data_IF_022583684191
#
_entry.id   IF_022583684191
#
_cell.length_a   1.000
_cell.length_b   1.000
_cell.length_c   1.000
_cell.angle_alpha   90.00
_cell.angle_beta   90.00
_cell.angle_gamma   90.00
#
_symmetry.space_group_name_H-M   'P 1'
#
loop_
_entity.id
_entity.type
_entity.pdbx_description
1 polymer ?
#
# COMPACT_ATOMS: atom_id res chain seq x y z
N UNK A 1 -6.39 -2.71 -26.24
CA UNK A 1 -5.70 -1.91 -25.62
C UNK A 1 -4.08 -1.99 -25.49
N UNK A 2 -3.78 -0.76 -25.60
CA UNK A 2 -1.94 -0.75 -25.97
C UNK A 2 -1.69 -1.21 -24.53
N UNK A 3 0.00 -1.71 -23.68
CA UNK A 3 -0.09 -1.66 -22.62
C UNK A 3 0.11 -0.67 -22.01
N UNK A 4 0.44 0.17 -23.15
CA UNK A 4 0.63 1.91 -22.09
C UNK A 4 -0.58 1.79 -21.12
N UNK A 5 -1.63 1.81 -22.01
CA UNK A 5 -3.13 1.98 -21.11
C UNK A 5 -3.58 1.18 -20.20
N UNK A 6 -2.61 0.33 -19.74
CA UNK A 6 -3.00 -0.84 -18.57
C UNK A 6 -2.08 -0.02 -17.63
N UNK A 7 -2.76 0.03 -16.29
CA UNK A 7 -1.55 -0.09 -15.11
C UNK A 7 -2.41 -0.99 -14.38
N UNK A 8 -1.26 -1.78 -13.05
CA UNK A 8 -1.37 -2.67 -11.85
C UNK A 8 -0.73 -2.30 -11.52
N UNK A 9 -1.87 -1.77 -9.83
CA UNK A 9 -1.39 -1.64 -8.63
C UNK A 9 -1.38 -3.43 -8.36
N UNK A 10 -0.03 -3.14 -7.35
CA UNK A 10 0.78 -4.24 -7.08
C UNK A 10 1.07 -4.47 -5.51
N UNK A 11 0.99 -5.27 -4.90
CA UNK A 11 1.30 -5.13 -3.16
C UNK A 11 2.84 -4.92 -2.91
N UNK A 12 4.02 -4.70 -3.81
CA UNK A 12 5.23 -4.54 -3.61
C UNK A 12 6.32 -4.96 -4.66
N UNK A 13 7.32 -4.23 -4.94
CA UNK A 13 8.41 -4.22 -6.05
C UNK A 13 8.58 -5.42 -6.23
N UNK A 14 8.60 -6.40 -5.40
CA UNK A 14 8.99 -7.48 -5.83
C UNK A 14 8.12 -8.18 -6.46
N UNK A 15 6.99 -8.36 -6.17
CA UNK A 15 6.15 -8.70 -7.09
C UNK A 15 6.17 -8.12 -8.91
N UNK A 16 6.48 -6.61 -8.54
CA UNK A 16 6.67 -6.45 -9.89
C UNK A 16 7.52 -6.49 -10.58
N UNK A 17 8.61 -7.29 -10.06
CA UNK A 17 10.19 -7.40 -10.82
C UNK A 17 9.67 -8.78 -11.79
N UNK A 18 9.03 -9.60 -10.57
CA UNK A 18 8.77 -11.44 -11.11
C UNK A 18 7.55 -11.11 -12.04
N UNK A 19 6.34 -10.31 -12.25
CA UNK A 19 5.63 -10.03 -13.11
C UNK A 19 6.02 -9.83 -14.55
N UNK A 20 7.14 -8.93 -14.37
CA UNK A 20 7.78 -8.14 -15.29
C UNK A 20 8.50 -9.27 -16.67
N UNK A 21 8.65 -10.42 -15.90
CA UNK A 21 9.63 -11.54 -16.32
C UNK A 21 8.36 -12.58 -17.21
N UNK A 22 7.46 -12.67 -15.98
CA UNK A 22 6.51 -13.60 -17.06
C UNK A 22 5.76 -13.21 -17.92
N UNK A 23 5.09 -11.71 -17.96
CA UNK A 23 4.18 -11.30 -19.12
C UNK A 23 4.97 -11.74 -20.62
N UNK A 24 5.96 -11.20 -20.71
CA UNK A 24 7.24 -11.83 -22.00
C UNK A 24 6.83 -13.18 -21.96
N UNK A 25 7.02 -13.99 -21.41
CA UNK A 25 6.97 -15.33 -21.42
C UNK A 25 5.31 -15.60 -22.11
N UNK A 26 4.49 -15.15 -21.47
CA UNK A 26 3.08 -15.16 -22.63
C UNK A 26 2.77 -14.47 -23.47
N UNK A 27 4.18 -13.88 -24.13
CA UNK A 27 3.92 -13.67 -25.45
C UNK A 27 3.74 -11.19 -25.55
N UNK A 28 3.12 -11.04 -23.63
CA UNK A 28 2.16 -9.84 -23.69
C UNK A 28 3.77 -9.15 -23.58
N UNK A 29 3.74 -7.28 -24.15
CA UNK A 29 4.21 -6.39 -23.07
C UNK A 29 4.69 -6.08 -22.11
N UNK A 30 5.55 -5.46 -21.89
CA UNK A 30 5.67 -4.62 -20.96
C UNK A 30 4.67 -3.62 -20.24
N UNK A 31 3.67 -4.07 -18.85
CA UNK A 31 2.22 -3.37 -18.66
C UNK A 31 3.25 -2.52 -17.46
N UNK A 32 2.67 -1.12 -17.36
CA UNK A 32 3.07 -0.33 -16.12
C UNK A 32 2.04 -0.96 -14.81
N UNK A 33 3.44 -1.28 -14.02
CA UNK A 33 2.97 -1.38 -12.80
C UNK A 33 3.46 -0.52 -11.03
N UNK A 34 3.23 -0.12 -10.17
CA UNK A 34 3.19 0.64 -9.26
C UNK A 34 2.88 0.22 -7.94
N UNK A 35 3.47 0.41 -6.88
CA UNK A 35 2.90 0.07 -5.82
C UNK A 35 1.89 1.45 -5.48
N UNK A 36 1.13 0.75 -4.18
CA UNK A 36 -0.17 2.62 -4.40
C UNK A 36 0.07 3.04 -3.67
N UNK A 37 1.45 2.22 -2.53
CA UNK A 37 1.90 2.67 -1.14
C UNK A 37 3.23 3.88 -1.94
N UNK A 38 3.98 3.54 -2.55
CA UNK A 38 5.37 4.44 -3.28
C UNK A 38 4.56 5.88 -4.13
N UNK A 39 3.25 5.31 -4.46
CA UNK A 39 2.65 6.57 -5.23
C UNK A 39 1.96 7.72 -4.08
N UNK A 40 1.50 7.13 -3.32
CA UNK A 40 1.54 8.08 -2.30
C UNK A 40 2.38 8.49 -1.37
N UNK A 41 3.58 7.67 -1.12
CA UNK A 41 4.58 8.73 -0.56
C UNK A 41 4.86 9.93 -1.27
N UNK A 42 5.07 9.29 -3.16
CA UNK A 42 5.68 10.46 -4.07
C UNK A 42 4.31 12.06 -4.11
N UNK A 43 3.59 11.24 -3.91
CA UNK A 43 2.08 12.16 -3.98
C UNK A 43 2.46 13.73 -2.47
N UNK A 44 3.22 13.16 -1.43
CA UNK A 44 3.24 13.64 -0.04
C UNK A 44 4.36 14.74 0.02
N UNK A 45 5.20 14.37 -0.70
CA UNK A 45 6.96 14.89 -0.98
C UNK A 45 6.94 16.38 -0.34
N UNK A 46 5.97 16.69 -0.71
CA UNK A 46 5.53 18.71 -0.47
C UNK A 46 4.91 19.34 0.46
N UNK A 47 4.43 17.93 1.36
CA UNK A 47 4.19 18.13 2.63
C UNK A 47 4.84 17.60 4.14
N UNK A 48 5.65 16.74 3.53
CA UNK A 48 6.84 15.55 4.77
C UNK A 48 7.46 15.21 3.76
N UNK A 49 8.64 15.30 4.25
CA UNK A 49 10.57 15.00 3.96
C UNK A 49 9.89 13.05 3.44
N UNK A 50 9.02 12.32 4.85
CA UNK A 50 9.41 11.18 4.58
C UNK A 50 7.79 10.54 5.28
N UNK A 51 7.45 9.14 4.50
CA UNK A 51 6.20 8.86 5.61
C UNK A 51 6.69 7.25 6.13
N UNK A 52 6.39 6.82 7.04
CA UNK A 52 6.74 5.67 7.63
C UNK A 52 5.74 4.88 6.38
N UNK A 53 6.91 3.50 6.02
CA UNK A 53 6.66 2.46 5.70
C UNK A 53 5.64 1.72 6.18
N UNK A 54 4.72 0.89 5.39
CA UNK A 54 3.63 0.18 5.95
C UNK A 54 4.09 -1.11 6.28
N UNK A 55 5.42 -2.15 6.19
CA UNK A 55 5.76 -2.96 6.10
C UNK A 55 6.63 -2.84 7.82
N UNK A 56 7.07 -1.56 8.10
CA UNK A 56 7.58 -1.19 9.56
C UNK A 56 6.36 -0.79 10.04
N UNK A 57 5.15 -0.17 9.99
CA UNK A 57 3.89 -0.40 10.51
C UNK A 57 3.35 -1.32 10.73
N UNK A 58 3.71 -2.95 10.34
CA UNK A 58 3.02 -3.95 10.03
C UNK A 58 3.71 -4.27 11.25
N UNK A 59 5.19 -4.49 11.24
CA UNK A 59 6.47 -5.06 12.01
C UNK A 59 6.20 -4.58 13.47
N UNK A 60 5.89 -3.26 13.79
CA UNK A 60 5.58 -2.54 14.77
C UNK A 60 4.25 -3.46 15.74
N UNK A 61 3.54 -3.19 14.68
CA UNK A 61 2.07 -3.55 15.45
C UNK A 61 2.37 -5.13 15.99
N UNK A 62 3.23 -5.85 14.65
CA UNK A 62 3.34 -8.03 15.27
C UNK A 62 4.12 -7.46 16.76
N UNK A 63 5.82 -6.99 17.21
CA UNK A 63 6.52 -6.49 18.03
C UNK A 63 5.31 -6.14 19.07
N UNK A 64 4.82 -4.99 19.26
CA UNK A 64 4.36 -4.60 20.47
C UNK A 64 2.68 -4.21 19.71
N UNK A 65 1.44 -5.29 20.12
CA UNK A 65 0.18 -5.28 19.96
C UNK A 65 -0.37 -4.39 20.77
N UNK A 66 -1.12 -3.18 19.79
CA UNK A 66 -1.92 -2.21 21.03
C UNK A 66 -3.40 -1.89 20.51
N UNK A 67 -4.11 -2.42 21.04
CA UNK A 67 -5.83 -2.19 20.45
C UNK A 67 -5.82 -0.81 20.47
N UNK A 68 -5.41 0.05 20.76
CA UNK A 68 -5.92 2.05 20.57
C UNK A 68 -5.24 2.24 19.82
N UNK A 69 -3.84 1.93 19.41
CA UNK A 69 -3.07 2.16 17.82
C UNK A 69 -3.52 1.55 17.09
N UNK A 70 -4.29 0.14 16.74
CA UNK A 70 -5.09 -0.32 16.10
C UNK A 70 -6.55 0.20 15.61
N UNK A 71 -7.34 0.39 16.61
CA UNK A 71 -8.74 1.10 16.80
C UNK A 71 -8.33 2.65 15.81
N UNK A 72 -7.27 3.41 15.96
CA UNK A 72 -7.31 4.65 15.68
C UNK A 72 -7.01 4.21 14.28
N UNK A 73 -6.00 3.09 14.14
CA UNK A 73 -5.62 3.10 12.46
C UNK A 73 -6.74 2.68 11.58
N UNK A 74 -7.66 1.77 12.16
CA UNK A 74 -8.51 0.96 11.27
C UNK A 74 -10.21 2.70 11.01
N UNK A 75 -10.01 3.07 11.99
CA UNK A 75 -10.84 4.39 12.33
C UNK A 75 -10.46 5.14 10.95
N UNK A 76 -9.12 6.01 10.80
CA UNK A 76 -8.40 6.22 10.09
C UNK A 76 -8.63 5.91 8.52
N UNK A 77 -8.84 4.64 8.39
CA UNK A 77 -9.20 4.21 7.41
C UNK A 77 -10.73 3.62 6.69
N UNK A 78 -11.45 4.12 7.44
CA UNK A 78 -12.58 3.72 7.58
C UNK A 78 -13.72 4.91 6.61
N UNK A 79 -15.16 4.17 6.19
CA UNK A 79 -15.58 5.63 5.58
C UNK A 79 -16.29 6.51 6.58
N UNK A 80 -16.66 6.13 8.13
CA UNK A 80 -16.70 7.13 9.28
C UNK A 80 -15.75 7.85 8.93
N UNK A 81 -14.20 7.96 9.10
CA UNK A 81 -13.16 9.00 8.83
C UNK A 81 -13.41 9.81 7.51
N UNK A 82 -13.76 9.21 6.30
CA UNK A 82 -13.95 10.13 5.25
C UNK A 82 -14.94 10.78 5.53
N UNK A 83 -16.45 10.44 6.19
CA UNK A 83 -17.44 11.04 6.68
C UNK A 83 -17.07 12.55 7.32
N UNK A 84 -16.27 12.35 8.27
CA UNK A 84 -15.58 13.44 9.12
C UNK A 84 -14.42 14.43 8.43
N UNK A 85 -13.59 13.66 7.40
CA UNK A 85 -13.22 14.91 6.70
C UNK A 85 -14.14 15.32 5.78
N UNK A 86 -14.97 15.02 5.37
CA UNK A 86 -16.01 15.65 4.63
C UNK A 86 -16.90 16.62 5.34
N UNK A 87 -17.27 16.43 5.98
CA UNK A 87 -17.94 17.21 7.19
C UNK A 87 -16.88 18.61 7.79
N UNK A 88 -15.21 18.12 7.65
CA UNK A 88 -14.46 19.04 8.01
C UNK A 88 -14.16 20.28 6.97
N UNK A 89 -14.06 19.65 5.51
CA UNK A 89 -14.35 20.40 4.40
C UNK A 89 -15.02 20.86 4.01
N UNK A 90 -16.09 21.07 4.85
CA UNK A 90 -17.85 21.70 4.30
C UNK A 90 -17.19 23.37 5.11
N UNK A 91 -16.73 22.79 6.60
CA UNK A 91 -16.40 24.15 7.31
C UNK A 91 -15.55 24.97 7.42
N UNK A 92 -13.95 23.95 6.42
CA UNK A 92 -12.51 25.19 6.36
C UNK A 92 -12.54 26.04 5.82
N UNK A 93 -13.63 26.03 4.58
CA UNK A 93 -13.32 27.09 3.59
C UNK A 93 -14.05 28.64 4.29
N UNK A 94 -14.80 28.59 5.35
CA UNK A 94 -15.30 30.04 6.03
C UNK A 94 -13.59 30.11 7.16
N UNK A 95 -13.10 29.35 7.53
CA UNK A 95 -12.12 29.29 8.36
C UNK A 95 -10.55 29.50 8.07
N UNK A 96 -10.55 29.13 6.73
CA UNK A 96 -8.91 29.27 6.03
C UNK A 96 -8.87 30.66 5.66
N UNK A 97 -9.96 31.21 5.12
CA UNK A 97 -10.01 32.44 4.30
C UNK A 97 -9.91 33.77 5.55
N UNK A 98 -9.12 34.77 5.06
CA UNK A 98 -8.54 36.21 5.79
C UNK A 98 -8.65 37.17 4.65
N UNK A 99 -10.17 37.24 4.38
CA UNK A 99 -10.19 38.38 3.07
C UNK A 99 -10.00 39.58 3.42
N UNK A 100 -9.08 40.17 3.24
CA UNK A 100 -8.82 41.63 3.10
C UNK A 100 -8.66 42.71 2.09
N UNK A 101 -8.65 44.06 1.60
CA UNK A 101 -7.90 44.64 0.57
C UNK A 101 -6.93 44.39 -0.44
N UNK A 102 -6.56 44.06 -1.13
CA UNK A 102 -5.57 43.87 -2.00
C UNK A 102 -5.41 44.97 -2.94
N UNK A 103 -4.15 45.68 -2.61
CA UNK A 103 -3.43 46.60 -3.87
C UNK A 103 -2.64 46.69 -4.52
N UNK A 104 -2.53 46.81 -5.42
CA UNK A 104 -0.64 47.09 -6.31
C UNK A 104 -0.78 47.98 -7.21
N UNK A 105 0.05 48.94 -7.33
CA UNK A 105 0.12 50.20 -8.21
C UNK A 105 -0.87 51.00 -8.92
N UNK A 106 -1.58 51.40 -8.05
CA UNK A 106 -2.81 52.23 -8.33
C UNK A 106 -4.29 50.84 -8.82
N UNK A 107 -3.91 49.78 -9.03
CA UNK A 107 -4.64 49.31 -9.39
C UNK A 107 -5.64 48.44 -7.69
N UNK A 108 -6.56 48.09 -7.56
CA UNK A 108 -7.52 47.43 -6.11
C UNK A 108 -8.00 46.82 -6.43
N UNK A 109 -8.37 45.62 -5.62
CA UNK A 109 -9.11 44.38 -5.18
C UNK A 109 -9.99 44.83 -4.11
N UNK A 110 -11.18 45.45 -3.91
CA UNK A 110 -12.07 45.00 -2.49
C UNK A 110 -12.08 43.88 -1.96
N UNK A 111 -12.25 43.70 -0.32
CA UNK A 111 -12.54 42.44 -0.13
C UNK A 111 -14.21 41.78 -0.44
N UNK A 112 -14.68 42.62 -0.67
CA UNK A 112 -16.48 42.04 -1.69
C UNK A 112 -16.05 41.36 -2.73
N UNK A 113 -15.10 41.82 -3.83
CA UNK A 113 -14.89 41.51 -5.19
C UNK A 113 -13.58 40.42 -4.80
N UNK A 114 -12.88 40.28 -4.08
CA UNK A 114 -12.76 39.00 -3.80
C UNK A 114 -13.52 37.80 -3.15
N UNK A 115 -14.11 38.24 -2.26
CA UNK A 115 -14.97 36.68 -2.29
C UNK A 115 -16.14 36.41 -3.17
N UNK A 116 -16.51 37.54 -3.81
CA UNK A 116 -17.27 37.38 -4.97
C UNK A 116 -16.20 36.45 -5.81
N UNK A 117 -15.08 36.80 -6.45
CA UNK A 117 -14.79 35.80 -7.47
C UNK A 117 -13.94 34.44 -6.88
N UNK A 118 -13.99 34.83 -5.66
CA UNK A 118 -13.41 33.08 -4.84
C UNK A 118 -14.76 32.16 -5.02
N UNK A 119 -15.91 32.33 -4.17
CA UNK A 119 -17.14 31.86 -4.30
C UNK A 119 -17.86 31.96 -5.76
N UNK A 120 -17.95 32.48 -6.04
CA UNK A 120 -18.65 32.42 -7.77
C UNK A 120 -17.77 32.59 -9.32
N UNK A 121 -16.80 33.04 -9.26
CA UNK A 121 -15.75 33.03 -10.43
C UNK A 121 -15.03 31.92 -10.30
N UNK A 122 -14.12 31.64 -9.58
CA UNK A 122 -12.92 30.26 -9.12
C UNK A 122 -13.71 29.04 -8.53
N UNK A 123 -15.08 29.14 -7.85
CA UNK A 123 -15.84 27.91 -7.09
C UNK A 123 -15.47 26.93 -7.35
N UNK A 124 -14.65 26.36 -9.30
CA UNK A 124 -14.48 25.07 -9.59
C UNK A 124 -13.15 24.49 -9.26
N UNK A 125 -12.47 26.17 -8.70
CA UNK A 125 -11.28 25.74 -8.25
C UNK A 125 -10.86 25.59 -7.06
N UNK A 126 -10.05 24.15 -7.07
CA UNK A 126 -9.53 23.83 -5.79
C UNK A 126 -9.51 24.43 -4.38
N UNK A 127 -9.67 24.43 -3.72
CA UNK A 127 -9.78 25.56 -2.41
C UNK A 127 -8.09 26.51 -2.46
N UNK A 128 -7.12 25.31 -2.11
CA UNK A 128 -5.72 25.99 -2.10
C UNK A 128 -5.12 26.47 -3.68
N UNK A 129 -5.99 26.63 -4.78
CA UNK A 129 -5.35 27.14 -5.41
C UNK A 129 -6.16 28.29 -6.15
N UNK A 130 -7.37 28.76 -5.62
CA UNK A 130 -8.22 29.87 -5.42
C UNK A 130 -7.46 30.77 -5.75
N UNK A 131 -6.85 31.25 -4.92
CA UNK A 131 -5.98 32.74 -4.33
C UNK A 131 -4.92 32.95 -5.04
N UNK A 132 -4.67 32.12 -6.12
CA UNK A 132 -3.50 31.96 -7.20
C UNK A 132 -4.37 32.44 -8.29
N UNK A 133 -5.32 31.96 -8.82
CA UNK A 133 -6.45 31.79 -10.20
C UNK A 133 -6.86 33.54 -10.06
N UNK A 134 -7.31 34.01 -8.81
CA UNK A 134 -7.61 35.65 -8.29
C UNK A 134 -6.76 35.82 -8.95
N UNK A 135 -5.16 35.76 -8.63
CA UNK A 135 -4.23 36.93 -8.66
C UNK A 135 -3.35 36.63 -9.98
N UNK A 136 -3.73 35.77 -10.70
CA UNK A 136 -3.57 35.13 -12.08
C UNK A 136 -4.15 36.33 -12.99
N UNK A 137 -5.78 36.35 -12.94
CA UNK A 137 -6.66 37.00 -13.51
C UNK A 137 -6.51 38.40 -13.13
N UNK A 138 -6.01 38.95 -11.80
CA UNK A 138 -5.65 40.39 -11.44
C UNK A 138 -4.35 40.96 -12.18
N UNK A 139 -3.20 39.77 -12.24
CA UNK A 139 -1.73 39.98 -12.90
C UNK A 139 -2.66 40.54 -14.54
N UNK A 140 -3.68 39.65 -15.11
CA UNK A 140 -3.67 39.79 -16.59
C UNK A 140 -4.19 41.34 -16.92
N UNK A 141 -5.35 41.57 -16.11
CA UNK A 141 -6.12 42.90 -16.17
C UNK A 141 -4.78 44.03 -16.06
N UNK A 142 -4.12 43.65 -15.03
CA UNK A 142 -2.96 44.41 -15.13
C UNK A 142 -2.34 45.11 -15.96
N UNK A 143 -1.72 43.70 -16.63
CA UNK A 143 -0.89 43.63 -17.73
C UNK A 143 -1.69 44.51 -19.04
N UNK A 144 -2.57 44.15 -19.34
CA UNK A 144 -3.94 44.86 -20.69
C UNK A 144 -3.87 45.67 -20.07
N UNK A 145 -4.14 46.58 -19.02
CA UNK A 145 -4.70 47.73 -18.65
C UNK A 145 -3.29 49.19 -18.72
N UNK A 146 -1.96 48.54 -18.56
CA UNK A 146 -0.57 49.00 -18.87
C UNK A 146 0.01 48.77 -19.79
N UNK A 147 -0.57 47.68 -20.82
CA UNK A 147 0.40 47.36 -21.92
C UNK A 147 1.96 46.80 -21.65
N UNK A 148 2.29 46.48 -20.72
CA UNK A 148 3.13 45.61 -20.36
C UNK A 148 2.95 44.57 -19.22
N UNK A 149 4.17 43.83 -19.63
CA UNK A 149 4.34 42.24 -18.73
C UNK A 149 4.83 43.09 -16.80
N UNK A 150 4.10 41.85 -15.96
CA UNK A 150 4.95 42.07 -14.89
C UNK A 150 6.66 41.33 -15.09
N UNK A 151 7.22 42.19 -14.21
CA UNK A 151 8.49 41.52 -13.63
C UNK A 151 8.29 40.55 -12.70
N UNK A 152 9.12 39.88 -12.58
CA UNK A 152 9.93 38.35 -11.64
C UNK A 152 9.32 38.67 -10.23
N UNK A 153 9.74 39.88 -10.01
CA UNK A 153 9.89 40.66 -8.58
C UNK A 153 7.92 41.24 -8.12
N UNK A 154 7.59 41.79 -9.05
CA UNK A 154 6.16 41.83 -8.97
C UNK A 154 5.30 41.04 -8.93
N UNK A 155 5.85 39.41 -9.43
CA UNK A 155 5.02 38.37 -9.48
C UNK A 155 4.96 37.76 -8.12
N UNK A 156 6.33 37.66 -7.73
CA UNK A 156 6.72 37.58 -6.19
C UNK A 156 6.14 38.21 -5.37
N UNK A 157 5.88 39.76 -5.63
CA UNK A 157 5.23 40.37 -4.47
C UNK A 157 3.54 40.20 -4.71
N UNK A 158 2.80 39.42 -5.72
CA UNK A 158 1.72 39.33 -6.08
C UNK A 158 1.37 38.15 -5.52
N UNK A 159 1.99 37.39 -5.48
CA UNK A 159 1.99 35.86 -4.95
C UNK A 159 2.00 35.66 -3.81
N UNK A 160 2.76 36.49 -2.65
CA UNK A 160 3.12 36.59 -1.30
C UNK A 160 1.40 37.59 -0.86
N UNK A 161 1.34 38.65 -1.47
CA UNK A 161 -0.39 39.37 -1.24
C UNK A 161 -1.63 38.72 -1.32
N UNK A 162 -1.34 37.71 -2.67
CA UNK A 162 -2.51 36.85 -2.37
C UNK A 162 -2.31 35.49 -1.46
N UNK A 163 -1.49 34.93 -1.40
CA UNK A 163 -1.21 33.97 -0.25
C UNK A 163 -1.64 34.02 1.27
N UNK A 164 -1.62 35.82 1.31
CA UNK A 164 -1.92 36.29 2.71
C UNK A 164 -3.53 36.19 2.85
N UNK A 165 -4.37 35.47 1.86
CA UNK A 165 -5.34 35.59 2.20
C UNK A 165 -6.17 34.23 2.78
N UNK A 166 -5.04 33.33 2.86
CA UNK A 166 -5.43 31.84 4.04
C UNK A 166 -4.64 32.29 4.79
N UNK A 167 -5.43 32.16 6.04
CA UNK A 167 -4.72 31.53 7.42
C UNK A 167 -3.54 30.68 7.27
N UNK A 168 -3.99 29.67 6.75
CA UNK A 168 -2.63 28.92 6.28
C UNK A 168 -3.08 28.26 5.05
N UNK A 169 -1.85 27.71 4.42
CA UNK A 169 -1.56 27.00 3.12
C UNK A 169 -1.41 25.76 3.22
N UNK A 170 -0.67 25.76 4.12
CA UNK A 170 0.15 24.46 4.41
C UNK A 170 -0.76 23.41 4.92
N UNK A 171 -0.86 22.44 3.95
CA UNK A 171 -1.37 21.19 4.69
C UNK A 171 -1.38 20.16 5.35
N UNK A 172 0.37 20.12 5.81
CA UNK A 172 0.22 19.53 7.24
C UNK A 172 -0.47 20.28 8.54
N UNK A 173 -0.46 21.46 8.18
CA UNK A 173 -0.98 22.51 9.41
C UNK A 173 -2.89 22.19 9.15
N UNK A 174 -3.35 22.22 8.50
CA UNK A 174 -4.82 21.67 8.07
C UNK A 174 -5.22 20.79 8.54
N UNK A 175 -4.52 19.62 8.33
CA UNK A 175 -4.31 18.15 8.98
C UNK A 175 -4.67 18.30 10.29
N UNK A 176 -3.76 18.90 10.88
CA UNK A 176 -3.30 18.97 12.15
C UNK A 176 -4.89 19.75 13.22
N UNK A 177 -5.31 20.29 12.24
CA UNK A 177 -6.65 21.68 12.71
C UNK A 177 -7.70 19.76 12.02
N UNK A 178 -7.80 19.18 11.54
CA UNK A 178 -8.57 17.87 11.42
C UNK A 178 -8.85 16.68 12.25
N UNK A 179 -7.50 16.72 12.98
CA UNK A 179 -7.16 15.68 13.91
C UNK A 179 -7.34 15.88 15.29
N UNK A 180 -7.36 17.80 15.77
CA UNK A 180 -7.59 18.19 16.57
C UNK A 180 -9.24 18.24 17.15
N UNK A 181 -9.77 18.34 15.68
CA UNK A 181 -11.47 18.70 15.51
C UNK A 181 -11.99 16.87 16.34
N UNK A 182 -11.46 16.07 15.62
CA UNK A 182 -11.77 14.36 15.40
C UNK A 182 -11.29 13.92 16.97
N UNK A 183 -10.79 14.54 17.45
CA UNK A 183 -10.07 14.18 18.93
C UNK A 183 -8.83 13.15 18.41
N UNK A 184 -7.78 13.45 17.68
CA UNK A 184 -6.94 12.44 17.73
C UNK A 184 -5.37 13.04 17.48
N UNK A 185 -4.11 12.61 18.29
CA UNK A 185 -3.23 13.06 18.58
C UNK A 185 -2.46 13.82 17.55
N UNK A 186 -2.08 15.52 17.45
CA UNK A 186 -1.63 15.75 16.11
C UNK A 186 -0.68 15.26 16.04
N UNK A 187 -0.02 15.94 15.04
CA UNK A 187 1.36 15.18 14.25
C UNK A 187 2.75 16.26 14.54
N UNK A 188 3.29 15.79 15.18
CA UNK A 188 4.70 17.25 15.81
C UNK A 188 4.83 18.61 14.87
N UNK A 189 4.88 19.58 15.46
CA UNK A 189 4.90 21.15 14.18
C UNK A 189 6.35 21.08 14.27
N UNK A 190 6.73 20.57 13.14
CA UNK A 190 8.33 20.37 12.60
C UNK A 190 7.98 20.96 11.11
N UNK A 191 9.63 21.45 10.93
CA UNK A 191 9.80 22.38 9.53
C UNK A 191 9.62 21.04 8.23
N UNK A 192 9.08 21.17 7.57
CA UNK A 192 8.82 20.14 5.96
C UNK A 192 10.50 19.04 5.99
N UNK A 193 11.21 20.02 6.42
CA UNK A 193 12.04 18.47 5.94
C UNK A 193 12.72 17.73 7.39
N UNK A 194 11.85 17.77 8.42
CA UNK A 194 12.13 16.65 9.33
C UNK A 194 10.75 16.18 9.57
N UNK A 195 9.88 16.31 8.62
CA UNK A 195 8.20 15.67 8.65
C UNK A 195 8.13 14.37 8.50
N UNK A 196 8.12 13.42 9.17
CA UNK A 196 7.80 12.31 8.96
C UNK A 196 6.22 11.93 8.76
N UNK A 197 5.41 11.48 8.41
CA UNK A 197 4.22 11.06 7.90
C UNK A 197 4.00 9.61 8.99
N UNK A 198 2.83 9.47 9.79
CA UNK A 198 2.69 7.99 10.31
C UNK A 198 2.09 7.26 9.28
N UNK A 199 1.92 5.99 9.20
CA UNK A 199 1.23 5.17 8.06
C UNK A 199 0.19 5.36 7.98
N UNK A 200 -0.77 5.34 8.99
CA UNK A 200 -1.87 5.48 9.28
C UNK A 200 -2.57 6.91 8.94
N UNK A 201 -1.70 8.50 8.70
CA UNK A 201 -1.93 9.31 8.36
C UNK A 201 -1.93 9.36 6.64
N UNK A 202 -0.78 8.91 5.87
CA UNK A 202 -0.53 8.88 4.66
C UNK A 202 -1.80 9.27 3.78
N UNK A 203 -2.45 8.01 3.95
CA UNK A 203 -4.08 8.03 2.94
C UNK A 203 -4.70 9.52 3.67
N UNK A 204 -5.43 9.09 4.49
CA UNK A 204 -5.97 10.37 5.15
C UNK A 204 -5.49 11.90 4.68
N UNK A 205 -4.08 12.28 4.83
CA UNK A 205 -3.22 12.92 4.58
C UNK A 205 -3.77 13.52 2.53
N UNK A 206 -3.38 12.12 1.77
CA UNK A 206 -3.63 12.16 0.72
C UNK A 206 -4.64 12.67 0.06
N UNK A 207 -5.94 12.10 1.00
CA UNK A 207 -7.34 12.32 0.41
C UNK A 207 -7.73 13.77 0.87
N UNK A 208 -7.21 14.18 1.30
CA UNK A 208 -6.71 15.85 1.62
C UNK A 208 -6.50 16.53 0.92
N UNK A 209 -5.42 16.47 0.45
CA UNK A 209 -4.71 16.68 -0.33
C UNK A 209 -5.45 17.36 -1.76
N UNK A 210 -6.03 15.79 -2.02
CA UNK A 210 -6.52 15.73 -3.55
C UNK A 210 -8.48 16.86 -3.36
N UNK A 211 -8.62 16.62 -2.18
CA UNK A 211 -10.19 17.68 -2.11
C UNK A 211 -9.59 19.06 -2.15
N UNK A 212 -8.17 19.83 -1.88
CA UNK A 212 -7.90 21.15 -1.19
C UNK A 212 -6.86 21.61 -2.68
N UNK A 213 -6.55 20.71 -3.81
CA UNK A 213 -5.03 20.89 -4.31
C UNK A 213 -6.02 20.25 -5.62
N UNK A 214 -5.32 20.74 -6.91
CA UNK A 214 -4.98 19.82 -7.99
C UNK A 214 -4.65 18.20 -7.75
N UNK A 215 -5.43 17.41 -8.48
CA UNK A 215 -5.27 16.16 -8.87
C UNK A 215 -4.28 15.78 -9.88
N UNK A 216 -3.58 14.92 -10.10
CA UNK A 216 -2.92 14.40 -10.89
C UNK A 216 -3.87 13.95 -12.00
N UNK A 217 -4.06 13.78 -13.41
CA UNK A 217 -5.10 13.51 -14.47
C UNK A 217 -4.53 11.79 -15.07
N UNK A 218 -4.82 10.95 -14.43
CA UNK A 218 -4.49 9.61 -15.11
C UNK A 218 -5.73 9.20 -16.33
N UNK A 219 -5.56 10.26 -17.18
CA UNK A 219 -6.53 9.98 -18.65
C UNK A 219 -6.12 9.00 -19.67
N UNK A 220 -4.63 8.75 -19.64
CA UNK A 220 -4.43 7.45 -20.42
C UNK A 220 -4.29 6.55 -20.06
N UNK A 221 -4.43 5.90 -18.47
CA UNK A 221 -5.14 4.86 -18.15
C UNK A 221 -6.38 4.73 -18.59
N UNK A 222 -6.63 3.18 -19.39
CA UNK A 222 -7.99 3.02 -19.99
C UNK A 222 -8.34 1.62 -18.95
N UNK A 223 -7.55 1.02 -18.12
CA UNK A 223 -7.79 -0.22 -17.68
C UNK A 223 -7.12 -0.10 -16.01
N UNK A 224 -7.55 -0.32 -15.37
CA UNK A 224 -6.92 -0.58 -13.96
C UNK A 224 -6.79 -1.86 -13.49
N UNK A 225 -5.84 -2.78 -13.26
CA UNK A 225 -5.78 -3.81 -12.32
C UNK A 225 -5.36 -3.37 -10.71
N UNK A 226 -6.11 -3.63 -9.86
CA UNK A 226 -5.97 -4.14 -8.41
C UNK A 226 -5.57 -5.38 -8.04
N UNK A 227 -4.44 -5.95 -7.38
CA UNK A 227 -4.16 -7.25 -6.95
C UNK A 227 -4.33 -7.07 -5.76
N UNK A 228 -4.40 -7.98 -4.72
CA UNK A 228 -4.34 -8.33 -3.62
C UNK A 228 -5.57 -7.54 -3.02
N UNK A 229 -6.62 -7.55 -3.45
CA UNK A 229 -7.87 -6.31 -3.03
C UNK A 229 -7.68 -6.27 -1.14
N UNK A 230 -7.85 -7.56 -0.66
CA UNK A 230 -7.71 -7.42 0.86
C UNK A 230 -6.61 -6.60 1.44
N UNK A 231 -6.09 -5.94 1.43
CA UNK A 231 -4.62 -5.36 1.48
C UNK A 231 -5.52 -3.71 1.48
N UNK A 232 -6.10 -3.28 0.68
CA UNK A 232 -6.58 -2.30 0.92
C UNK A 232 -7.85 -1.47 1.41
N UNK A 233 -7.71 -0.72 2.17
CA UNK A 233 -8.57 0.26 2.97
C UNK A 233 -9.65 0.81 2.39
N UNK A 234 -10.79 0.82 2.94
CA UNK A 234 -12.10 1.68 2.52
C UNK A 234 -11.53 3.14 1.68
N UNK A 235 -11.26 3.74 2.57
CA UNK A 235 -10.33 4.98 1.75
C UNK A 235 -9.24 5.32 0.73
N UNK A 236 -8.63 4.40 0.84
CA UNK A 236 -7.70 3.60 -0.32
C UNK A 236 -8.02 3.62 -1.48
N UNK A 237 -9.79 3.27 -1.32
CA UNK A 237 -10.21 2.80 -2.60
C UNK A 237 -10.93 3.40 -3.31
N UNK A 238 -11.51 4.64 -2.24
CA UNK A 238 -12.24 6.12 -2.10
C UNK A 238 -11.10 6.93 -3.09
N UNK A 239 -10.17 6.95 -2.79
CA UNK A 239 -8.77 7.76 -3.50
C UNK A 239 -8.73 7.45 -5.11
N UNK A 240 -8.42 6.20 -4.75
CA UNK A 240 -8.35 5.48 -6.70
C UNK A 240 -9.62 5.22 -7.52
N UNK A 241 -10.74 5.49 -6.87
CA UNK A 241 -12.04 5.76 -7.69
C UNK A 241 -11.98 7.10 -8.52
N UNK A 242 -11.70 8.13 -7.21
CA UNK A 242 -11.70 9.56 -7.50
C UNK A 242 -9.99 9.68 -8.69
N UNK A 243 -9.50 8.99 -8.64
CA UNK A 243 -8.02 9.19 -9.47
C UNK A 243 -8.37 8.50 -11.04
N UNK A 244 -9.17 7.49 -10.81
CA UNK A 244 -9.13 6.47 -12.08
C UNK A 244 -10.22 6.58 -12.62
N UNK A 245 -10.38 7.09 -13.76
CA UNK A 245 -12.24 6.97 -14.28
C UNK A 245 -12.68 6.08 -15.29
N UNK A 246 -11.31 5.47 -15.28
CA UNK A 246 -10.77 4.29 -16.40
C UNK A 246 -12.15 2.45 -15.69
N UNK A 247 -11.78 1.55 -16.61
CA UNK A 247 -12.64 0.25 -16.51
C UNK A 247 -11.42 0.09 -15.30
N UNK A 248 -12.11 -1.38 -14.28
CA UNK A 248 -11.23 -1.81 -13.15
C UNK A 248 -11.28 -3.07 -13.40
N UNK A 249 -10.31 -3.91 -12.86
CA UNK A 249 -10.46 -5.51 -12.33
C UNK A 249 -9.69 -5.61 -10.91
N UNK A 250 -10.66 -6.18 -10.26
CA UNK A 250 -10.32 -5.81 -9.07
C UNK A 250 -9.89 -7.42 -8.29
N UNK A 251 -8.74 -7.72 -8.01
CA UNK A 251 -8.30 -9.39 -7.90
C UNK A 251 -8.00 -9.42 -6.12
N UNK A 252 -8.01 -10.90 -5.93
CA UNK A 252 -7.96 -10.85 -4.35
C UNK A 252 -8.14 -12.33 -3.77
N UNK A 253 -7.75 -12.35 -2.56
CA UNK A 253 -8.22 -13.53 -1.87
C UNK A 253 -8.21 -12.94 -0.07
N UNK A 254 -9.54 -13.14 0.37
CA UNK A 254 -9.88 -12.30 1.36
C UNK A 254 -8.95 -13.27 2.78
N UNK A 255 -8.84 -14.23 2.44
CA UNK A 255 -8.04 -15.27 3.62
C UNK A 255 -6.53 -14.79 3.53
N UNK A 256 -6.11 -14.07 2.88
CA UNK A 256 -4.63 -13.39 2.96
C UNK A 256 -4.38 -12.11 2.99
N UNK A 257 -5.79 -11.89 3.52
CA UNK A 257 -5.65 -10.31 4.54
C UNK A 257 -3.99 -10.41 5.11
N UNK A 258 -3.43 -9.33 5.62
CA UNK A 258 -2.25 -9.03 6.69
C UNK A 258 -3.26 -8.22 7.75
N UNK A 259 -3.95 -8.08 7.83
CA UNK A 259 -5.01 -7.72 9.03
C UNK A 259 -5.70 -8.95 10.21
N UNK A 260 -5.26 -8.91 11.26
CA UNK A 260 -5.97 -10.02 12.21
C UNK A 260 -7.54 -10.04 12.22
N UNK A 261 -7.98 -8.88 11.77
CA UNK A 261 -9.36 -8.56 11.52
C UNK A 261 -9.89 -9.14 10.38
N UNK A 262 -9.97 -9.82 9.50
CA UNK A 262 -10.59 -10.16 7.93
C UNK A 262 -11.72 -8.85 7.76
N UNK A 263 -11.12 -7.77 7.07
CA UNK A 263 -12.79 -7.25 6.73
C UNK A 263 -12.72 -7.38 5.20
N UNK A 264 -14.35 -7.90 4.78
CA UNK A 264 -14.95 -8.22 3.78
C UNK A 264 -14.86 -6.71 3.22
N UNK A 265 -13.35 -6.45 1.74
CA UNK A 265 -13.95 -5.89 1.28
C UNK A 265 -15.02 -5.58 -0.27
N UNK A 266 -15.32 -6.85 -0.26
CA UNK A 266 -16.75 -6.71 -1.16
C UNK A 266 -17.85 -6.38 -0.12
N UNK A 267 -17.90 -6.28 0.35
CA UNK A 267 -19.11 -5.54 1.22
C UNK A 267 -18.92 -3.92 1.04
N UNK A 268 -17.96 -3.33 1.21
CA UNK A 268 -18.20 -1.82 0.78
C UNK A 268 -17.43 -1.71 -0.86
N UNK A 269 -16.61 -1.97 -1.62
CA UNK A 269 -16.65 -2.13 -2.88
C UNK A 269 -18.15 -1.69 -4.03
N UNK A 270 -18.87 -2.40 -3.55
CA UNK A 270 -20.32 -2.15 -4.09
C UNK A 270 -20.83 -0.61 -4.13
N UNK A 271 -20.76 -0.39 -2.62
CA UNK A 271 -20.89 0.95 -2.45
C UNK A 271 -20.35 1.96 -2.98
N UNK A 272 -18.98 1.64 -3.16
CA UNK A 272 -17.95 2.69 -3.88
C UNK A 272 -18.26 2.51 -5.23
N UNK A 273 -17.92 1.34 -5.66
CA UNK A 273 -17.77 1.21 -7.20
C UNK A 273 -19.92 1.42 -7.67
N UNK A 274 -20.44 1.05 -7.20
CA UNK A 274 -21.79 1.27 -7.47
C UNK A 274 -22.13 -0.01 -8.27
N UNK A 275 -23.86 -0.27 -9.34
CA UNK A 275 -24.12 -1.27 -10.02
C UNK A 275 -24.00 -1.75 -11.21
N UNK A 276 -22.59 -0.75 -11.13
CA UNK A 276 -21.81 -1.48 -12.70
C UNK A 276 -20.96 -2.64 -12.15
N UNK A 277 -20.73 -2.77 -10.95
CA UNK A 277 -19.46 -4.01 -10.63
C UNK A 277 -20.21 -5.05 -10.70
N UNK A 278 -19.57 -5.90 -11.11
CA UNK A 278 -19.80 -7.90 -11.68
C UNK A 278 -18.50 -8.59 -10.42
N UNK A 279 -19.52 -9.11 -9.54
CA UNK A 279 -18.48 -10.33 -8.81
C UNK A 279 -18.56 -11.42 -9.07
N UNK A 280 -17.14 -11.82 -9.41
CA UNK A 280 -17.10 -13.31 -10.07
C UNK A 280 -16.10 -14.05 -8.64
N UNK A 281 -16.24 -14.95 -8.42
CA UNK A 281 -15.83 -15.99 -7.34
C UNK A 281 -14.95 -17.22 -8.56
N UNK A 282 -13.93 -17.32 -8.01
CA UNK A 282 -12.93 -18.33 -8.68
C UNK A 282 -12.87 -19.38 -7.57
N UNK A 283 -14.05 -20.57 -7.65
CA UNK A 283 -13.92 -21.69 -6.25
C UNK A 283 -12.89 -22.94 -6.63
N UNK A 284 -12.25 -22.97 -8.02
CA UNK A 284 -11.49 -23.91 -8.37
C UNK A 284 -9.75 -24.03 -7.81
N UNK A 285 -9.19 -24.37 -7.03
CA UNK A 285 -7.61 -24.15 -6.43
C UNK A 285 -6.68 -25.03 -7.51
N UNK A 286 -6.17 -24.35 -8.50
CA UNK A 286 -5.02 -24.66 -9.52
C UNK A 286 -3.95 -24.79 -9.34
N UNK A 287 -3.21 -24.12 -8.05
CA UNK A 287 -2.14 -23.93 -7.72
C UNK A 287 -1.25 -24.73 -7.07
N UNK A 288 -1.80 -24.88 -5.89
CA UNK A 288 -1.21 -26.10 -4.72
C UNK A 288 -1.25 -27.68 -4.67
N UNK A 289 -0.56 -28.71 -4.36
CA UNK A 289 -1.55 -30.09 -3.86
C UNK A 289 -2.31 -30.41 -3.22
N UNK A 290 -3.21 -30.71 -3.48
CA UNK A 290 -4.46 -31.35 -2.72
C UNK A 290 -4.42 -31.20 -1.64
N UNK A 291 -2.67 -31.77 -0.58
CA UNK A 291 -2.69 -32.01 0.82
C UNK A 291 -2.18 -30.29 0.95
N UNK A 292 -1.94 -29.46 0.49
CA UNK A 292 -1.28 -27.98 0.58
C UNK A 292 -2.63 -27.20 1.24
N UNK A 293 -3.67 -27.68 0.12
CA UNK A 293 -4.90 -27.12 -0.34
C UNK A 293 -5.38 -27.00 1.19
N UNK A 294 -5.94 -28.30 1.52
CA UNK A 294 -6.65 -28.99 2.53
C UNK A 294 -5.71 -28.27 3.66
N UNK A 295 -4.57 -27.96 3.85
CA UNK A 295 -3.51 -27.29 4.87
C UNK A 295 -4.26 -26.00 5.44
N UNK A 296 -4.18 -25.37 4.03
CA UNK A 296 -4.58 -24.10 3.90
C UNK A 296 -6.49 -24.07 4.27
N UNK A 297 -7.18 -24.68 4.02
CA UNK A 297 -8.76 -24.72 4.22
C UNK A 297 -8.65 -24.84 5.64
N UNK A 298 -7.92 -25.58 5.81
CA UNK A 298 -8.51 -25.47 7.50
C UNK A 298 -7.92 -24.30 8.60
N UNK A 299 -7.08 -23.80 8.11
CA UNK A 299 -6.60 -22.42 8.49
C UNK A 299 -7.50 -21.56 8.44
N UNK A 300 -7.73 -21.22 6.96
CA UNK A 300 -8.97 -20.32 6.67
C UNK A 300 -10.53 -20.54 6.88
N UNK A 301 -10.65 -21.41 7.24
CA UNK A 301 -12.06 -22.30 7.17
C UNK A 301 -13.09 -22.18 6.56
N UNK A 302 -12.34 -22.12 4.88
CA UNK A 302 -13.03 -21.85 3.78
C UNK A 302 -13.72 -23.39 3.18
N UNK A 303 -14.85 -24.01 3.23
CA UNK A 303 -15.50 -25.27 3.03
C UNK A 303 -15.47 -25.66 1.62
N UNK A 304 -15.48 -24.32 0.81
CA UNK A 304 -16.28 -24.42 -0.87
C UNK A 304 -15.03 -24.52 -1.78
N UNK A 305 -14.16 -24.76 -1.73
CA UNK A 305 -13.11 -25.21 -2.37
C UNK A 305 -13.48 -25.90 -3.64
N UNK A 306 -13.27 -26.30 -4.56
CA UNK A 306 -13.02 -27.27 -5.33
C UNK A 306 -11.15 -27.32 -5.79
N UNK A 307 -10.76 -28.72 -5.40
CA UNK A 307 -9.34 -28.88 -5.28
C UNK A 307 -9.09 -29.76 -6.50
N UNK A 308 -7.90 -29.56 -7.50
CA UNK A 308 -7.94 -30.05 -8.57
C UNK A 308 -7.13 -31.55 -8.14
N UNK A 309 -7.29 -32.61 -8.66
CA UNK A 309 -6.58 -33.89 -7.86
C UNK A 309 -5.24 -34.11 -8.70
N UNK A 310 -4.45 -33.24 -8.00
CA UNK A 310 -2.94 -33.34 -7.80
C UNK A 310 -2.36 -33.37 -6.63
N UNK A 311 -1.86 -34.63 -6.24
CA UNK A 311 -1.39 -35.36 -5.21
C UNK A 311 0.07 -35.09 -5.21
N UNK A 312 0.48 -34.51 -3.65
CA UNK A 312 1.74 -34.45 -3.42
C UNK A 312 2.20 -34.85 -1.96
N UNK A 313 3.15 -34.38 -1.80
CA UNK A 313 3.92 -34.75 -0.25
C UNK A 313 2.91 -34.21 0.70
N UNK A 314 2.62 -34.60 1.99
CA UNK A 314 1.92 -34.65 3.29
C UNK A 314 2.09 -33.38 3.62
N UNK A 315 1.52 -32.28 4.34
CA UNK A 315 2.25 -31.59 4.94
C UNK A 315 2.97 -32.00 6.22
N UNK A 316 3.93 -31.53 6.07
CA UNK A 316 4.77 -31.73 7.50
C UNK A 316 4.92 -30.91 8.55
N UNK A 317 4.83 -30.98 9.81
CA UNK A 317 4.51 -29.99 10.59
C UNK A 317 5.46 -30.52 11.78
N UNK A 318 6.34 -29.87 12.36
CA UNK A 318 7.52 -30.39 13.01
C UNK A 318 7.75 -29.04 14.24
N UNK A 319 8.19 -29.36 15.24
CA UNK A 319 8.75 -28.75 16.43
C UNK A 319 10.33 -29.16 17.19
N UNK A 320 11.00 -28.60 17.12
CA UNK A 320 12.65 -28.78 17.13
C UNK A 320 12.77 -28.06 18.55
N UNK A 321 13.83 -28.63 19.10
CA UNK A 321 14.28 -28.07 20.38
C UNK A 321 15.56 -26.93 20.93
N UNK A 322 15.64 -27.03 19.58
CA UNK A 322 16.69 -25.81 19.14
C UNK A 322 17.24 -25.20 17.55
N UNK A 323 17.32 -24.36 17.43
CA UNK A 323 17.82 -23.56 16.24
C UNK A 323 19.02 -24.37 15.36
N UNK A 324 19.38 -25.04 16.12
CA UNK A 324 20.80 -25.85 15.39
C UNK A 324 19.81 -27.17 14.85
N UNK A 325 18.89 -27.62 15.67
CA UNK A 325 17.99 -28.73 14.79
C UNK A 325 17.63 -28.66 13.63
N UNK A 326 16.61 -27.67 14.19
CA UNK A 326 15.95 -26.50 12.81
C UNK A 326 16.68 -26.25 11.41
N UNK A 327 17.85 -25.79 11.18
CA UNK A 327 18.51 -26.06 10.26
C UNK A 327 18.95 -27.21 10.05
N UNK A 328 19.44 -27.83 10.43
CA UNK A 328 19.69 -29.08 9.99
C UNK A 328 18.93 -29.78 9.29
N UNK A 329 17.83 -29.68 10.35
CA UNK A 329 16.31 -30.14 8.95
C UNK A 329 15.78 -29.76 7.79
N UNK A 330 16.12 -28.55 7.56
CA UNK A 330 15.97 -27.23 6.66
C UNK A 330 16.90 -27.98 5.39
N UNK A 331 18.46 -27.72 5.68
CA UNK A 331 19.61 -28.76 4.67
C UNK A 331 18.98 -29.84 4.57
N UNK A 332 18.67 -30.95 5.63
CA UNK A 332 18.16 -32.48 4.95
C UNK A 332 17.57 -32.47 4.16
N UNK A 333 16.12 -31.36 4.66
CA UNK A 333 15.22 -32.02 3.30
C UNK A 333 15.60 -30.71 1.53
N UNK A 334 16.45 -30.16 1.59
CA UNK A 334 17.32 -29.14 0.51
C UNK A 334 18.50 -30.11 -0.38
N UNK A 335 18.67 -30.97 0.64
CA UNK A 335 20.22 -31.92 -0.38
C UNK A 335 19.19 -32.90 -0.72
N UNK A 336 18.32 -33.69 0.21
CA UNK A 336 17.49 -34.68 -0.53
C UNK A 336 16.35 -33.75 -1.92
N UNK A 337 16.21 -32.94 -1.96
CA UNK A 337 15.18 -32.40 -3.27
C UNK A 337 17.06 -32.50 -4.42
N UNK A 338 18.19 -32.15 -4.24
CA UNK A 338 18.95 -32.57 -4.85
C UNK A 338 19.69 -33.83 -5.23
N UNK A 339 19.87 -34.79 -4.37
CA UNK A 339 19.90 -36.24 -4.34
C UNK A 339 18.86 -36.92 -5.33
N UNK A 340 18.00 -36.26 -5.29
CA UNK A 340 16.48 -36.77 -6.30
C UNK A 340 17.25 -36.31 -7.93
N UNK A 341 17.84 -35.75 -8.22
CA UNK A 341 18.35 -35.36 -9.37
C UNK A 341 19.41 -36.34 -10.13
N UNK A 342 19.85 -37.47 -9.30
CA UNK A 342 20.42 -38.48 -9.91
C UNK A 342 20.06 -39.55 -10.03
N UNK A 343 18.91 -39.84 -10.34
CA UNK A 343 17.65 -40.98 -10.22
C UNK A 343 16.65 -40.84 -11.77
N UNK A 344 17.33 -39.84 -12.62
CA UNK A 344 16.70 -39.98 -13.68
C UNK A 344 15.12 -39.63 -14.40
N UNK A 345 14.15 -39.26 -13.27
CA UNK A 345 12.57 -39.20 -13.71
C UNK A 345 11.88 -38.53 -12.49
N UNK A 346 12.89 -37.42 -11.61
CA UNK A 346 12.44 -36.51 -10.84
C UNK A 346 12.17 -35.02 -11.26
N UNK A 347 11.20 -34.18 -11.66
CA UNK A 347 10.88 -32.79 -11.21
C UNK A 347 12.28 -32.09 -9.86
N UNK A 348 13.41 -31.31 -11.20
CA UNK A 348 13.95 -30.46 -10.31
C UNK A 348 13.34 -29.14 -9.65
N UNK A 349 13.13 -29.02 -8.67
CA UNK A 349 12.64 -27.75 -7.46
C UNK A 349 13.82 -26.77 -8.00
N UNK A 350 12.84 -25.55 -8.58
CA UNK A 350 14.13 -24.58 -8.72
C UNK A 350 14.05 -23.52 -7.73
N UNK A 351 12.82 -23.26 -7.33
CA UNK A 351 12.85 -22.74 -5.97
C UNK A 351 12.10 -23.12 -4.95
N UNK A 352 13.35 -22.51 -3.72
CA UNK A 352 12.80 -22.64 -2.33
C UNK A 352 12.43 -21.41 -1.02
N UNK A 353 11.66 -21.66 -0.45
CA UNK A 353 11.75 -20.44 0.37
C UNK A 353 11.57 -20.68 1.89
N UNK A 354 12.35 -20.08 2.75
CA UNK A 354 12.03 -19.97 4.40
C UNK A 354 11.69 -18.65 4.50
N UNK A 355 10.36 -18.54 5.17
CA UNK A 355 9.04 -17.66 5.39
C UNK A 355 9.28 -17.65 7.09
N UNK A 356 9.85 -16.32 7.42
CA UNK A 356 8.98 -15.76 8.60
C UNK A 356 7.91 -14.97 9.53
N UNK A 357 8.26 -14.72 9.96
CA UNK A 357 7.06 -13.08 10.44
C UNK A 357 8.09 -11.95 10.17
N UNK A 358 9.18 -11.81 10.96
CA UNK A 358 9.70 -10.71 11.18
C UNK A 358 10.97 -10.51 10.16
N UNK A 359 11.38 -9.38 9.53
CA UNK A 359 12.53 -9.15 8.50
C UNK A 359 13.66 -9.41 9.91
N UNK A 360 13.71 -9.14 10.94
CA UNK A 360 14.63 -9.60 12.12
C UNK A 360 15.06 -10.99 11.97
N UNK A 361 13.83 -12.06 12.15
CA UNK A 361 14.07 -13.49 12.27
C UNK A 361 14.55 -13.79 10.87
N UNK A 362 13.91 -13.23 9.37
CA UNK A 362 14.33 -13.51 8.46
C UNK A 362 15.93 -13.07 7.77
N UNK A 363 16.46 -12.44 8.18
CA UNK A 363 18.01 -11.60 8.23
C UNK A 363 18.29 -12.52 9.11
N UNK A 364 18.54 -12.99 10.86
CA UNK A 364 19.22 -13.69 11.37
C UNK A 364 19.37 -15.73 10.39
N UNK A 365 17.98 -15.51 10.37
CA UNK A 365 18.16 -16.50 9.45
C UNK A 365 19.16 -16.90 8.19
N UNK A 366 18.71 -15.77 7.69
CA UNK A 366 20.06 -15.55 6.13
C UNK A 366 21.50 -16.03 6.75
N UNK A 367 21.82 -15.15 7.27
CA UNK A 367 22.89 -15.06 7.89
C UNK A 367 23.99 -16.04 8.72
N UNK A 368 22.28 -17.22 9.41
CA UNK A 368 22.91 -18.38 9.76
C UNK A 368 23.24 -19.42 8.79
N UNK A 369 22.61 -19.67 7.42
CA UNK A 369 22.70 -20.49 6.41
C UNK A 369 23.39 -20.13 5.88
N UNK A 370 23.78 -18.84 5.43
CA UNK A 370 25.28 -18.29 4.74
C UNK A 370 26.32 -18.76 5.29
N UNK A 371 26.21 -18.91 6.73
CA UNK A 371 27.71 -19.09 7.78
C UNK A 371 27.77 -20.63 7.35
N UNK A 372 26.84 -21.79 7.35
CA UNK A 372 26.41 -23.15 6.87
C UNK A 372 27.16 -23.77 5.61
N UNK A 373 27.55 -22.25 4.84
CA UNK A 373 27.64 -22.49 3.35
C UNK A 373 26.65 -22.96 2.53
N UNK A 374 25.44 -22.76 2.95
CA UNK A 374 24.15 -22.92 1.64
C UNK A 374 24.27 -21.59 0.96
N UNK A 375 23.59 -21.78 -0.51
CA UNK A 375 23.56 -20.38 -0.79
C UNK A 375 22.24 -20.17 -0.95
N UNK A 376 22.06 -19.46 -0.65
CA UNK A 376 20.41 -18.23 -0.01
C UNK A 376 20.76 -16.97 -0.48
N UNK A 377 19.47 -16.12 -0.92
CA UNK A 377 19.46 -15.09 -1.02
C UNK A 377 18.38 -14.34 -0.09
N UNK A 378 18.79 -13.10 0.21
CA UNK A 378 17.70 -12.41 1.10
C UNK A 378 16.67 -11.49 0.53
N UNK A 379 15.40 -10.91 0.72
CA UNK A 379 15.00 -10.63 -0.05
C UNK A 379 13.82 -9.64 1.50
N UNK A 380 14.17 -8.06 1.14
CA UNK A 380 13.77 -7.88 2.38
C UNK A 380 12.91 -6.53 1.23
N UNK A 381 12.20 -5.55 1.72
CA UNK A 381 11.45 -4.72 1.61
C UNK A 381 12.53 -3.62 0.29
N UNK A 382 13.38 -3.52 0.50
CA UNK A 382 14.48 -2.83 -0.78
C UNK A 382 14.67 -3.47 -1.94
N UNK A 383 14.26 -4.90 -1.72
CA UNK A 383 14.95 -5.84 -2.82
C UNK A 383 14.05 -5.79 -4.05
N UNK A 384 14.49 -5.16 -5.12
CA UNK A 384 13.87 -5.56 -6.62
C UNK A 384 13.82 -6.63 -7.67
N UNK A 385 15.09 -7.56 -7.15
CA UNK A 385 15.35 -8.79 -7.73
C UNK A 385 14.78 -10.15 -7.52
N UNK A 386 14.23 -11.05 -7.83
CA UNK A 386 13.83 -12.78 -6.94
C UNK A 386 15.17 -13.38 -8.03
N UNK A 387 15.61 -14.18 -7.38
CA UNK A 387 16.28 -15.14 -7.52
C UNK A 387 16.02 -16.39 -7.63
N UNK A 388 16.44 -17.73 -8.64
CA UNK A 388 15.73 -18.86 -8.98
C UNK A 388 17.28 -19.73 -7.43
N UNK A 389 16.27 -20.84 -6.67
CA UNK A 389 17.44 -21.43 -5.33
C UNK A 389 16.08 -20.90 -4.34
N UNK A 390 17.47 -20.78 -3.15
CA UNK A 390 16.62 -20.80 -1.60
C UNK A 390 16.93 -19.37 -1.54
N UNK A 391 15.35 -18.56 -0.99
CA UNK A 391 15.04 -17.67 -0.48
C UNK A 391 14.61 -17.71 0.63
N UNK A 392 15.30 -16.79 1.58
CA UNK A 392 14.82 -16.05 2.89
C UNK A 392 14.33 -14.85 3.33
N UNK A 393 12.80 -14.78 3.34
CA UNK A 393 12.05 -13.40 3.55
C UNK A 393 10.99 -13.94 4.37
N UNK A 394 9.98 -12.62 4.51
CA UNK A 394 8.77 -12.50 5.76
C UNK A 394 7.99 -12.83 4.87
N UNK A 395 6.78 -13.55 5.40
CA UNK A 395 5.49 -14.14 4.69
C UNK A 395 4.36 -13.13 3.89
N UNK A 396 4.73 -11.90 4.25
CA UNK A 396 3.62 -10.71 3.90
C UNK A 396 4.60 -9.91 2.63
N UNK A 397 6.26 -10.25 2.03
CA UNK A 397 7.08 -9.81 1.07
C UNK A 397 6.65 -11.41 0.21
N UNK A 398 6.69 -12.16 0.73
CA UNK A 398 6.32 -13.49 -0.07
C UNK A 398 4.81 -13.21 -0.70
N UNK A 399 4.38 -12.48 -0.32
CA UNK A 399 2.52 -12.06 -1.45
C UNK A 399 3.34 -12.18 -2.63
N UNK A 400 2.27 -12.48 -3.69
CA UNK A 400 2.63 -12.36 -4.64
C UNK A 400 3.34 -13.19 -5.27
N UNK A 401 4.54 -14.07 -4.89
CA UNK A 401 5.75 -15.32 -5.21
C UNK A 401 4.67 -16.51 -4.75
N UNK A 402 5.65 -17.69 -5.56
CA UNK A 402 5.84 -18.80 -5.74
C UNK A 402 6.99 -19.62 -5.45
N UNK A 403 6.55 -20.78 -4.85
CA UNK A 403 8.41 -21.71 -4.70
C UNK A 403 7.93 -22.66 -4.36
N UNK A 404 8.66 -23.68 -5.31
CA UNK A 404 8.43 -25.48 -5.33
C UNK A 404 8.12 -25.50 -3.97
N UNK A 405 9.20 -25.60 -3.07
CA UNK A 405 9.29 -25.54 -1.67
C UNK A 405 9.06 -24.38 -0.56
N UNK A 406 7.91 -24.74 0.64
CA UNK A 406 8.36 -23.62 1.46
C UNK A 406 8.46 -24.09 2.92
N UNK A 407 9.45 -24.18 3.29
CA UNK A 407 9.42 -23.74 5.21
C UNK A 407 9.32 -22.21 5.75
N UNK A 408 8.30 -22.82 5.85
CA UNK A 408 6.96 -21.69 7.22
C UNK A 408 7.10 -21.77 8.47
N UNK A 409 8.22 -20.87 9.32
CA UNK A 409 8.66 -20.38 10.31
C UNK A 409 7.58 -20.20 11.19
N UNK A 410 6.49 -19.57 10.63
CA UNK A 410 5.38 -18.27 11.12
C UNK A 410 4.50 -19.29 12.57
N UNK A 411 5.41 -19.69 13.50
CA UNK A 411 4.63 -20.82 14.70
C UNK A 411 4.21 -19.95 15.84
N UNK A 412 4.75 -18.58 16.30
CA UNK A 412 4.57 -18.10 17.22
C UNK A 412 3.34 -17.62 17.53
N UNK A 413 2.16 -18.31 18.15
CA UNK A 413 0.80 -18.11 18.54
C UNK A 413 0.54 -16.80 19.04
N UNK A 414 1.42 -15.97 19.66
CA UNK A 414 1.62 -14.89 20.60
C UNK A 414 1.61 -13.45 19.66
N UNK A 415 1.73 -13.71 18.30
CA UNK A 415 1.93 -13.08 16.87
C UNK A 415 0.50 -12.73 16.86
N UNK A 416 -0.49 -11.95 16.62
CA UNK A 416 -1.88 -11.78 16.41
C UNK A 416 -2.16 -11.93 15.21
N UNK A 417 -0.95 -12.17 14.01
CA UNK A 417 -0.86 -12.52 12.73
C UNK A 417 -0.12 -13.76 12.18
N UNK A 418 -0.16 -15.12 13.44
CA UNK A 418 0.64 -15.77 13.01
C UNK A 418 -0.49 -16.95 11.96
N UNK A 419 -1.62 -16.98 12.32
CA UNK A 419 -2.70 -17.49 11.37
C UNK A 419 -2.93 -17.36 9.87
N UNK A 420 -2.49 -15.49 10.05
CA UNK A 420 -2.45 -15.23 8.73
C UNK A 420 -1.47 -15.63 7.94
N UNK A 421 -0.15 -15.74 8.50
CA UNK A 421 1.24 -15.55 8.15
C UNK A 421 1.20 -17.31 7.42
N UNK A 422 0.43 -18.59 8.32
CA UNK A 422 0.60 -19.35 8.27
C UNK A 422 -0.04 -19.80 6.75
N UNK A 423 -1.69 -19.22 6.72
CA UNK A 423 -1.80 -19.50 5.46
C UNK A 423 -1.41 -18.89 4.47
N UNK A 424 -0.92 -17.58 4.61
CA UNK A 424 0.23 -17.09 3.47
C UNK A 424 1.16 -17.74 2.63
N UNK A 425 1.81 -17.98 3.76
CA UNK A 425 2.86 -19.05 3.70
C UNK A 425 2.53 -20.48 3.28
N UNK A 426 1.66 -21.64 2.96
CA UNK A 426 0.72 -22.25 2.99
C UNK A 426 0.12 -22.19 1.25
N UNK A 427 -0.60 -20.77 1.42
CA UNK A 427 -0.65 -20.40 -0.33
C UNK A 427 0.56 -20.39 -1.43
N UNK A 428 1.91 -20.08 -0.81
CA UNK A 428 2.92 -20.19 -1.89
C UNK A 428 4.12 -21.01 -2.51
N UNK A 429 3.22 -22.43 -1.35
CA UNK A 429 4.20 -23.89 -2.07
C UNK A 429 3.38 -24.41 -2.59
N UNK A 430 4.18 -24.36 -4.02
CA UNK A 430 3.89 -25.24 -4.77
C UNK A 430 3.51 -27.12 -5.05
N UNK A 431 4.59 -27.52 -4.85
CA UNK A 431 5.15 -29.17 -4.19
C UNK A 431 4.97 -29.21 -3.10
N UNK A 432 5.63 -28.36 -1.85
CA UNK A 432 6.02 -29.30 -0.51
C UNK A 432 6.13 -28.15 0.07
N UNK A 433 5.32 -28.58 1.54
CA UNK A 433 4.86 -27.42 2.97
C UNK A 433 5.52 -28.18 3.96
N UNK A 434 6.48 -27.40 4.85
CA UNK A 434 6.93 -27.45 5.69
C UNK A 434 6.63 -26.49 6.69
N UNK A 435 5.73 -26.81 7.98
CA UNK A 435 5.57 -25.85 8.55
C UNK A 435 6.44 -26.21 10.60
N UNK A 436 7.73 -25.16 10.50
CA UNK A 436 8.21 -25.61 11.38
C UNK A 436 8.74 -24.66 12.43
N UNK A 437 8.64 -24.90 13.49
CA UNK A 437 9.06 -24.13 14.96
C UNK A 437 9.88 -24.68 15.57
N UNK A 438 10.01 -23.79 16.66
CA UNK A 438 10.86 -24.24 17.80
C UNK A 438 10.24 -24.18 19.13
N UNK A 439 10.48 -25.04 20.16
CA UNK A 439 9.55 -25.39 21.24
C UNK A 439 9.93 -24.40 22.52
N UNK A 440 8.75 -23.87 22.95
CA UNK A 440 9.06 -22.70 23.81
C UNK A 440 9.72 -23.62 24.94
N UNK A 441 10.98 -22.79 25.27
CA UNK A 441 10.96 -23.52 26.32
C UNK A 441 10.32 -22.75 27.72
N UNK A 442 9.40 -23.39 28.89
CA UNK A 442 8.78 -23.01 29.69
C UNK A 442 9.83 -22.71 30.23
N UNK A 443 10.21 -21.42 30.46
CA UNK A 443 10.88 -20.59 31.49
C UNK A 443 9.84 -19.58 32.13
#
# INVERSE_FOLDING_TARGET
LASSNVLILSPNGVFADFISHILPELGEERIQEMSFDLFAYHELQDVAADCQDKYDYLERRMKYPNLEDKERFDHKQSAAFVGEMEGFLAVLEDQLMDFHEITFKGMKLTEEELIRMFYSRFQETPLLERALAVMEHFADAYETLHQRDLSEEEWEYLEKKFSSLYVSADLYEIYNWLLEETGFPQLPDLPLEKRQLPYEDVYPMLYLKYRLKRKASHKRIKHLVIDEMQDYSYLQYVIIQNLFSCRMTILGDRAQTLDDTPCDATAFLQGIFGKKMRKIELLKSYRNTVEIARYAQKISKEENLDLLERHGKAVEEQRFSSEDALLEAIRERLSLAEDKERDGDKKRYETAAVLTLTQEEAYDLYRLLKQEGIQVSYVDRDSSVFQKGLTVTTFYLAKGLEFDQVFALCWDKRNPLWKQAQYICATRALHELYVYGIEENNR
#
